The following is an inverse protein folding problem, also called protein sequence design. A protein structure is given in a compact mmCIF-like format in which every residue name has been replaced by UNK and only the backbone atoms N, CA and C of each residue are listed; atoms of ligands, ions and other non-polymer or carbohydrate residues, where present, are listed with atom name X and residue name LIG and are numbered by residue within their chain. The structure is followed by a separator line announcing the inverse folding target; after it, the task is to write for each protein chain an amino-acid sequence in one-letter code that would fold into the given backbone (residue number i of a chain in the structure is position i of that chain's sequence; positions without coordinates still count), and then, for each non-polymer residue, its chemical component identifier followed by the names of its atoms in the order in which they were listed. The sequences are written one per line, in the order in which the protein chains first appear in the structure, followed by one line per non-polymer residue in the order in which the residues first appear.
data_IF_319386850647
#
_entry.id   IF_319386850647
#
_cell.length_a   1.000
_cell.length_b   1.000
_cell.length_c   1.000
_cell.angle_alpha   90.00
_cell.angle_beta   90.00
_cell.angle_gamma   90.00
#
_symmetry.space_group_name_H-M   'P 1'
#
loop_
_entity.id
_entity.type
_entity.pdbx_description
1 polymer ?
#
# COMPACT_ATOMS: atom_id res chain seq x y z
N UNK A 1 29.07 -20.30 5.63
CA UNK A 1 28.67 -20.36 6.80
C UNK A 1 26.94 -20.17 6.98
N UNK A 2 26.23 -21.22 6.90
CA UNK A 2 24.87 -21.54 6.94
C UNK A 2 24.52 -22.64 8.44
N UNK A 3 25.80 -22.80 8.86
CA UNK A 3 25.66 -23.11 10.43
C UNK A 3 24.97 -22.98 11.55
N UNK A 4 24.51 -21.63 11.22
CA UNK A 4 23.61 -21.13 12.53
C UNK A 4 22.15 -21.69 12.70
N UNK A 5 22.34 -22.62 13.64
CA UNK A 5 21.22 -23.27 13.82
C UNK A 5 19.81 -22.59 13.71
N UNK A 6 19.89 -21.25 13.67
CA UNK A 6 18.25 -20.77 13.73
C UNK A 6 18.04 -20.28 12.84
N UNK A 7 16.67 -20.83 12.31
CA UNK A 7 16.07 -20.85 10.89
C UNK A 7 14.71 -19.87 11.49
N UNK A 8 14.28 -19.10 11.09
CA UNK A 8 12.80 -18.98 10.55
C UNK A 8 11.97 -19.10 9.11
N UNK A 9 10.71 -19.27 9.56
CA UNK A 9 9.38 -19.65 9.00
C UNK A 9 8.65 -18.66 9.29
N UNK A 10 8.66 -17.94 8.06
CA UNK A 10 7.28 -16.99 8.08
C UNK A 10 6.43 -17.05 7.55
N UNK A 11 5.39 -17.11 7.74
CA UNK A 11 3.72 -17.36 7.50
C UNK A 11 3.02 -16.14 7.36
N UNK A 12 2.94 -15.63 5.86
CA UNK A 12 2.30 -14.33 6.07
C UNK A 12 1.29 -14.09 4.98
N UNK A 13 0.16 -14.05 5.33
CA UNK A 13 -1.24 -14.03 4.95
C UNK A 13 -2.20 -12.94 5.30
N UNK A 14 -3.12 -12.58 4.01
CA UNK A 14 -3.84 -11.23 4.46
C UNK A 14 -5.29 -11.64 5.48
N UNK A 15 -5.49 -10.45 5.95
CA UNK A 15 -6.42 -10.75 7.65
C UNK A 15 -7.83 -10.91 6.74
N UNK A 16 -7.86 -10.81 5.62
CA UNK A 16 -9.27 -10.67 5.50
C UNK A 16 -9.65 -11.69 4.04
N UNK A 17 -8.79 -12.42 3.46
CA UNK A 17 -9.41 -12.87 2.27
C UNK A 17 -9.77 -14.28 2.58
N UNK A 18 -8.95 -14.78 3.06
CA UNK A 18 -9.35 -16.45 3.08
C UNK A 18 -10.36 -17.21 4.33
N UNK A 19 -10.76 -16.07 5.48
CA UNK A 19 -11.48 -16.53 6.30
C UNK A 19 -12.96 -16.77 6.15
N UNK A 20 -13.74 -15.58 5.40
CA UNK A 20 -15.13 -15.56 4.59
C UNK A 20 -15.58 -17.01 4.32
N UNK A 21 -14.72 -17.91 3.62
CA UNK A 21 -15.15 -18.89 3.63
C UNK A 21 -15.42 -19.97 4.54
N UNK A 22 -14.94 -19.68 5.88
CA UNK A 22 -15.30 -20.60 7.16
C UNK A 22 -16.89 -20.29 7.80
N UNK A 23 -16.91 -20.95 8.22
CA UNK A 23 -18.42 -20.87 9.04
C UNK A 23 -18.43 -20.01 10.37
N UNK A 24 -17.27 -19.66 10.92
CA UNK A 24 -16.94 -19.30 11.90
C UNK A 24 -15.83 -17.88 11.66
N UNK A 25 -15.64 -17.73 10.07
CA UNK A 25 -14.50 -16.72 10.10
C UNK A 25 -13.17 -17.23 10.33
N UNK A 26 -12.58 -18.28 10.55
CA UNK A 26 -11.78 -18.99 10.59
C UNK A 26 -11.45 -18.98 12.37
N UNK A 27 -11.41 -18.60 12.87
CA UNK A 27 -11.87 -18.52 14.36
C UNK A 27 -11.57 -19.86 14.76
N UNK A 28 -12.04 -21.07 14.90
CA UNK A 28 -11.52 -21.96 15.86
C UNK A 28 -9.98 -23.09 14.71
N UNK A 29 -10.00 -22.37 13.54
CA UNK A 29 -8.80 -22.75 12.43
C UNK A 29 -7.47 -22.02 13.20
N UNK A 30 -7.81 -20.88 13.46
CA UNK A 30 -6.82 -19.74 13.97
C UNK A 30 -6.20 -20.42 15.39
N UNK A 31 -7.13 -20.58 16.16
CA UNK A 31 -7.42 -20.79 17.62
C UNK A 31 -6.89 -21.95 18.06
N UNK A 32 -7.21 -22.81 17.27
CA UNK A 32 -6.62 -24.72 17.32
C UNK A 32 -4.80 -24.09 17.03
N UNK A 33 -4.55 -23.93 15.61
CA UNK A 33 -3.23 -23.44 15.47
C UNK A 33 -2.69 -23.08 16.16
N UNK A 34 -2.37 -22.02 16.60
CA UNK A 34 -2.00 -20.93 17.50
C UNK A 34 -1.77 -21.63 18.82
N UNK A 35 -2.46 -22.15 19.58
CA UNK A 35 -2.63 -23.48 20.36
C UNK A 35 -1.65 -24.52 20.45
N UNK A 36 -1.64 -24.90 19.02
CA UNK A 36 -0.56 -26.27 18.46
C UNK A 36 0.52 -25.48 18.68
N UNK A 37 0.90 -24.62 18.43
CA UNK A 37 2.24 -24.36 18.09
C UNK A 37 2.47 -23.30 19.37
N UNK A 38 1.80 -22.93 20.32
CA UNK A 38 2.23 -22.35 21.57
C UNK A 38 2.31 -23.67 22.42
N UNK A 39 2.01 -24.42 22.62
CA UNK A 39 2.20 -26.28 23.01
C UNK A 39 3.60 -26.93 22.60
N UNK A 40 4.23 -26.53 20.62
CA UNK A 40 5.02 -27.29 20.60
C UNK A 40 6.10 -27.17 20.83
N UNK A 41 6.91 -28.39 21.12
CA UNK A 41 8.09 -28.19 21.71
C UNK A 41 9.18 -28.58 20.46
N UNK A 42 8.81 -28.11 19.18
CA UNK A 42 9.60 -28.25 18.04
C UNK A 42 9.82 -26.97 17.32
N UNK A 43 8.62 -25.90 17.52
CA UNK A 43 9.01 -24.80 16.86
C UNK A 43 8.65 -23.75 18.00
N UNK A 44 9.64 -22.88 17.96
CA UNK A 44 9.01 -21.54 18.89
C UNK A 44 8.39 -20.07 18.29
N UNK A 45 7.80 -19.63 18.61
CA UNK A 45 7.26 -18.88 18.14
C UNK A 45 7.16 -17.51 18.52
N UNK A 46 7.98 -16.68 17.85
CA UNK A 46 8.21 -15.30 18.37
C UNK A 46 8.06 -14.08 17.14
N UNK A 47 8.09 -12.87 17.84
CA UNK A 47 8.25 -11.60 16.55
C UNK A 47 9.69 -11.20 15.90
N UNK A 48 9.39 -10.69 14.91
CA UNK A 48 10.86 -10.51 14.35
C UNK A 48 11.47 -9.49 15.37
N UNK A 49 11.12 -8.49 15.92
CA UNK A 49 11.91 -7.68 17.26
C UNK A 49 12.37 -8.60 18.26
N UNK A 50 12.06 -9.73 18.87
CA UNK A 50 12.35 -10.58 19.82
C UNK A 50 13.96 -11.54 19.24
N UNK A 51 12.99 -11.91 17.97
CA UNK A 51 14.44 -12.57 16.88
C UNK A 51 15.31 -11.71 17.16
N UNK A 52 15.66 -10.48 16.52
CA UNK A 52 16.11 -9.66 16.24
C UNK A 52 17.35 -9.31 17.64
N UNK A 53 16.59 -9.17 18.76
CA UNK A 53 16.96 -9.06 19.94
C UNK A 53 17.73 -10.36 20.58
N UNK A 54 17.37 -11.27 20.26
CA UNK A 54 18.25 -12.56 20.68
C UNK A 54 19.55 -13.24 19.92
N UNK A 55 19.24 -12.88 18.96
CA UNK A 55 20.18 -13.48 18.12
C UNK A 55 21.04 -13.07 17.18
N UNK A 56 22.55 -12.99 16.99
CA UNK A 56 23.09 -12.19 16.35
C UNK A 56 23.63 -13.23 14.85
N UNK A 57 24.89 -12.74 14.27
CA UNK A 57 25.40 -13.58 12.89
C UNK A 57 23.89 -13.21 11.59
N UNK A 58 23.60 -12.45 11.54
CA UNK A 58 22.73 -11.68 10.68
C UNK A 58 23.43 -11.66 8.64
N UNK A 59 23.34 -12.37 7.79
CA UNK A 59 23.42 -12.36 6.66
C UNK A 59 22.73 -11.06 6.52
N UNK A 60 23.97 -9.97 5.52
CA UNK A 60 23.74 -9.10 4.57
C UNK A 60 23.15 -9.43 3.18
N UNK A 61 21.75 -8.93 2.82
CA UNK A 61 21.67 -9.20 2.02
C UNK A 61 22.28 -7.72 0.95
N UNK A 62 23.37 -7.96 -0.14
CA UNK A 62 23.29 -6.67 -0.34
C UNK A 62 22.52 -6.28 -1.86
N UNK A 63 21.64 -6.74 -2.04
CA UNK A 63 20.83 -6.68 -3.39
C UNK A 63 19.33 -7.27 -3.14
N UNK A 64 18.59 -6.72 -3.30
CA UNK A 64 17.16 -7.28 -3.74
C UNK A 64 16.74 -6.49 -4.87
N UNK A 65 16.16 -7.54 -6.09
CA UNK A 65 15.46 -6.97 -6.77
C UNK A 65 14.57 -6.57 -6.83
N UNK A 66 13.78 -5.83 -7.40
CA UNK A 66 12.30 -5.02 -7.12
C UNK A 66 11.56 -5.87 -7.86
N UNK A 67 10.25 -6.08 -6.95
CA UNK A 67 9.16 -7.19 -7.53
C UNK A 67 8.30 -6.85 -6.31
N UNK A 68 6.87 -7.67 -6.33
CA UNK A 68 6.19 -7.59 -5.69
C UNK A 68 5.89 -8.93 -5.38
N UNK A 69 5.15 -9.38 -4.08
CA UNK A 69 4.89 -11.14 -3.86
C UNK A 69 3.75 -11.92 -4.86
N UNK A 70 3.49 -10.65 -6.16
CA UNK A 70 2.40 -11.00 -7.06
C UNK A 70 3.42 -11.24 -8.36
N UNK A 71 3.34 -12.15 -8.84
CA UNK A 71 4.08 -12.35 -9.63
C UNK A 71 5.80 -11.85 -9.95
N UNK A 72 6.17 -11.93 -8.57
CA UNK A 72 7.47 -11.14 -8.85
C UNK A 72 8.19 -9.86 -9.56
N UNK A 73 6.26 -8.77 -10.11
CA UNK A 73 6.79 -7.84 -10.47
C UNK A 73 5.75 -6.84 -9.66
N UNK A 74 5.16 -5.86 -11.03
CA UNK A 74 4.60 -4.41 -10.07
C UNK A 74 3.32 -4.19 -11.16
N UNK A 75 3.00 -5.54 -12.08
CA UNK A 75 2.14 -4.98 -13.35
C UNK A 75 0.51 -4.99 -12.75
N UNK A 76 0.30 -5.19 -11.90
CA UNK A 76 -1.22 -5.09 -10.79
C UNK A 76 -1.04 -3.64 -10.72
N UNK A 77 -0.31 -2.77 -10.74
CA UNK A 77 -0.27 -1.14 -10.12
C UNK A 77 0.41 -0.21 -11.06
N UNK A 78 0.84 -1.03 -11.81
CA UNK A 78 1.55 -0.27 -13.62
C UNK A 78 1.68 -0.70 -14.62
N UNK A 79 0.86 -0.56 -15.50
CA UNK A 79 1.24 -1.15 -17.13
C UNK A 79 0.06 -0.68 -17.97
N UNK A 80 -0.77 -1.03 -17.45
CA UNK A 80 -2.48 -0.31 -17.84
C UNK A 80 -2.87 0.84 -18.19
N UNK A 81 -3.05 1.70 -19.24
CA UNK A 81 -3.56 2.23 -19.89
C UNK A 81 -4.28 3.57 -18.65
N UNK A 82 -4.89 2.79 -17.61
CA UNK A 82 -5.69 3.41 -16.55
C UNK A 82 -4.86 4.10 -15.65
N UNK A 83 -4.25 2.89 -14.76
CA UNK A 83 -3.01 2.91 -14.05
C UNK A 83 -2.24 3.92 -14.44
N UNK A 84 -1.69 4.20 -15.82
CA UNK A 84 -0.68 4.99 -16.22
C UNK A 84 -1.13 6.61 -16.20
N UNK A 85 -2.20 6.13 -16.37
CA UNK A 85 -3.24 7.54 -16.57
C UNK A 85 -3.13 8.07 -14.94
N UNK A 86 -3.19 6.96 -13.95
CA UNK A 86 -3.65 7.60 -12.79
C UNK A 86 -2.17 8.04 -11.63
N UNK A 87 -1.32 7.32 -12.47
CA UNK A 87 0.20 7.66 -11.89
C UNK A 87 0.43 9.12 -12.18
N UNK A 88 0.49 9.65 -13.22
CA UNK A 88 0.54 10.91 -14.03
C UNK A 88 -0.30 12.08 -13.58
N UNK A 89 -1.35 11.49 -13.12
CA UNK A 89 -2.70 12.80 -12.28
C UNK A 89 -1.75 12.77 -10.53
N UNK A 90 -1.37 12.04 -10.06
CA UNK A 90 -0.73 11.80 -9.10
C UNK A 90 0.51 12.48 -9.10
N UNK A 91 1.68 12.43 -9.87
CA UNK A 91 3.07 12.37 -10.25
C UNK A 91 2.66 14.72 -10.26
N UNK A 92 1.61 14.48 -11.22
CA UNK A 92 1.41 16.27 -11.50
C UNK A 92 0.97 16.79 -10.13
N UNK A 93 0.07 16.31 -9.23
CA UNK A 93 -0.16 17.18 -8.75
C UNK A 93 0.66 17.35 -7.08
N UNK A 94 1.79 15.98 -6.87
CA UNK A 94 2.08 16.03 -6.19
C UNK A 94 3.36 17.50 -6.57
N UNK A 95 4.25 17.11 -8.05
CA UNK A 95 4.99 18.38 -8.53
C UNK A 95 4.23 19.53 -7.81
N UNK A 96 2.78 19.88 -8.04
CA UNK A 96 2.17 21.16 -7.91
C UNK A 96 2.79 21.53 -6.62
N UNK A 97 2.26 20.74 -5.42
CA UNK A 97 2.43 20.64 -4.09
C UNK A 97 3.49 20.93 -3.11
N UNK A 98 4.82 20.93 -4.44
CA UNK A 98 5.73 20.62 -3.65
C UNK A 98 6.20 22.04 -4.50
N UNK A 99 6.07 22.31 -5.66
CA UNK A 99 6.63 23.70 -5.92
C UNK A 99 5.82 24.59 -5.12
N UNK A 100 4.23 24.56 -5.26
CA UNK A 100 3.68 25.87 -4.53
C UNK A 100 4.56 26.27 -2.91
N UNK A 101 4.85 24.70 -2.32
CA UNK A 101 5.42 25.08 -0.61
C UNK A 101 6.57 25.72 -0.96
N UNK A 102 7.53 25.51 -1.92
CA UNK A 102 9.22 26.11 -1.85
C UNK A 102 8.66 27.80 -3.01
N UNK A 103 7.60 27.88 -3.43
CA UNK A 103 7.40 29.20 -4.33
C UNK A 103 6.59 30.07 -2.53
N UNK A 104 5.59 29.67 -1.66
CA UNK A 104 5.06 30.02 -0.92
C UNK A 104 5.51 30.04 0.41
N UNK A 105 6.57 30.00 0.86
CA UNK A 105 7.06 29.91 2.63
C UNK A 105 6.20 30.26 3.46
N UNK A 106 5.58 31.03 3.29
CA UNK A 106 4.59 31.75 4.46
C UNK A 106 3.51 31.18 4.42
N UNK A 107 2.86 30.21 3.32
CA UNK A 107 1.85 29.80 3.32
C UNK A 107 1.60 29.14 4.74
N UNK A 108 -0.23 28.98 5.02
CA UNK A 108 -0.48 28.34 6.16
C UNK A 108 -0.05 26.66 6.17
N UNK A 109 0.92 26.70 7.13
CA UNK A 109 1.55 25.33 7.57
C UNK A 109 0.33 24.08 7.64
N UNK A 110 -0.54 24.42 8.45
CA UNK A 110 -1.61 23.87 8.38
C UNK A 110 -2.39 23.28 7.61
N UNK A 111 -2.84 24.29 6.48
CA UNK A 111 -3.00 23.71 5.11
C UNK A 111 -2.00 22.83 3.94
N UNK A 112 -1.02 23.15 4.35
CA UNK A 112 0.44 22.25 3.88
C UNK A 112 0.13 21.37 4.38
N UNK A 113 -0.03 20.66 5.66
CA UNK A 113 0.06 19.37 5.94
C UNK A 113 -1.63 18.79 5.99
N UNK A 114 -2.27 19.26 5.72
CA UNK A 114 -3.60 19.07 5.15
C UNK A 114 -3.30 18.42 3.81
N UNK A 115 -2.68 19.11 2.49
CA UNK A 115 -2.64 18.93 1.59
C UNK A 115 -1.62 17.37 1.14
N UNK A 116 -0.68 17.52 2.18
CA UNK A 116 0.41 16.07 2.42
C UNK A 116 -0.51 14.79 2.70
N UNK A 117 -1.45 15.21 4.03
CA UNK A 117 -2.61 14.33 4.05
C UNK A 117 -3.30 13.69 3.43
N UNK A 118 -3.89 14.43 2.33
CA UNK A 118 -4.91 14.47 1.24
C UNK A 118 -3.89 14.09 0.29
N UNK A 119 -2.46 13.95 -0.40
CA UNK A 119 -1.84 13.43 -1.28
C UNK A 119 -1.42 12.24 -0.93
N UNK A 120 -1.49 11.50 0.40
CA UNK A 120 -1.09 10.18 1.14
C UNK A 120 -2.03 9.45 0.58
N UNK A 121 -3.12 9.86 0.92
CA UNK A 121 -4.80 9.06 0.73
C UNK A 121 -4.79 9.12 -1.00
N UNK A 122 -4.54 9.48 -1.74
CA UNK A 122 -4.33 9.24 -3.22
C UNK A 122 -2.81 8.51 -3.73
N UNK A 123 -1.96 8.34 -2.74
CA UNK A 123 -1.08 7.32 -2.37
C UNK A 123 -1.49 6.12 -2.35
N UNK A 124 -2.22 5.44 -1.84
CA UNK A 124 -2.85 4.01 -1.15
C UNK A 124 -2.67 3.56 -3.07
N UNK A 125 -2.15 2.12 -2.76
CA UNK A 125 -1.75 1.11 -4.23
C UNK A 125 -3.32 0.77 -4.40
N UNK A 126 -4.60 0.33 -3.04
CA UNK A 126 -5.70 0.05 -3.83
C UNK A 126 -6.46 0.87 -4.80
N UNK A 127 -6.25 2.32 -5.16
CA UNK A 127 -6.51 2.80 -6.19
C UNK A 127 -6.12 1.94 -7.62
N UNK A 128 -5.09 1.99 -7.90
CA UNK A 128 -4.53 1.52 -8.63
C UNK A 128 -5.08 -0.16 -9.36
N UNK A 129 -4.82 -1.05 -7.75
CA UNK A 129 -5.55 -2.06 -8.50
C UNK A 129 -6.86 -2.43 -8.64
N UNK A 130 -7.58 -1.15 -8.32
CA UNK A 130 -9.10 -0.97 -8.92
C UNK A 130 -9.43 -0.81 -10.43
N UNK A 131 -8.03 -0.18 -10.89
CA UNK A 131 -8.41 0.73 -12.06
C UNK A 131 -8.32 0.05 -13.26
N UNK A 132 -7.80 -1.55 -13.68
CA UNK A 132 -7.77 -2.53 -15.02
C UNK A 132 -8.67 -3.41 -14.65
N UNK A 133 -8.51 -4.31 -16.05
CA UNK A 133 -9.52 -5.27 -15.34
C UNK A 133 -8.95 -6.42 -15.27
N UNK A 134 -7.73 -6.81 -14.26
CA UNK A 134 -7.76 -7.61 -13.69
C UNK A 134 -8.56 -8.28 -12.64
N UNK A 135 -8.94 -6.70 -11.78
CA UNK A 135 -9.87 -7.26 -10.48
C UNK A 135 -11.41 -6.46 -11.02
N UNK A 136 -11.89 -6.84 -11.19
CA UNK A 136 -13.56 -6.62 -11.83
C UNK A 136 -13.94 -6.15 -10.34
N UNK A 137 -14.59 -4.68 -10.27
CA UNK A 137 -15.25 -4.28 -9.55
C UNK A 137 -16.35 -3.56 -10.02
N UNK A 138 -17.82 -3.63 -9.45
CA UNK A 138 -18.83 -2.71 -10.03
C UNK A 138 -18.55 -1.48 -9.77
N UNK A 139 -17.77 -0.89 -8.15
CA UNK A 139 -17.18 0.32 -8.31
C UNK A 139 -16.12 1.22 -8.78
N UNK A 140 -15.52 0.86 -9.50
CA UNK A 140 -14.74 1.03 -10.36
C UNK A 140 -14.85 2.90 -10.59
N UNK A 141 -15.73 3.29 -11.25
CA UNK A 141 -16.27 4.64 -11.04
C UNK A 141 -16.32 5.09 -9.90
N UNK A 142 -16.70 4.88 -8.86
CA UNK A 142 -16.88 5.60 -7.21
C UNK A 142 -15.36 5.96 -6.98
N UNK A 143 -14.55 4.55 -7.34
CA UNK A 143 -12.94 4.74 -7.06
C UNK A 143 -12.14 5.89 -7.35
N UNK A 144 -12.70 5.63 -9.24
CA UNK A 144 -11.79 6.83 -9.89
C UNK A 144 -12.27 8.27 -9.48
N UNK A 145 -14.08 8.49 -8.93
CA UNK A 145 -14.53 9.66 -8.60
C UNK A 145 -13.55 10.03 -7.44
N UNK A 146 -13.44 9.44 -5.80
CA UNK A 146 -12.75 9.43 -4.96
C UNK A 146 -11.43 10.01 -4.99
N UNK A 147 -10.79 9.08 -5.45
CA UNK A 147 -9.35 9.24 -6.85
C UNK A 147 -8.81 10.67 -6.60
N UNK A 148 -9.72 11.10 -8.33
CA UNK A 148 -9.66 12.58 -8.19
C UNK A 148 -10.09 13.80 -7.47
N UNK A 149 -10.55 13.09 -6.45
CA UNK A 149 -11.50 14.10 -5.80
C UNK A 149 -10.48 14.24 -4.23
N UNK A 150 -9.19 13.26 -3.98
CA UNK A 150 -8.41 13.33 -3.17
C UNK A 150 -7.38 14.74 -3.93
N UNK A 151 -6.96 14.02 -4.96
CA UNK A 151 -6.55 15.11 -6.22
C UNK A 151 -6.74 16.33 -5.75
N UNK A 152 -7.79 16.64 -7.00
CA UNK A 152 -8.56 18.03 -6.43
C UNK A 152 -8.58 19.05 -5.52
N UNK A 153 -9.18 17.88 -3.90
CA UNK A 153 -9.36 18.64 -2.47
C UNK A 153 -7.61 19.55 -2.38
N UNK A 154 -6.19 18.93 -3.15
CA UNK A 154 -5.19 19.35 -2.60
C UNK A 154 -4.69 20.93 -3.58
N UNK A 155 -5.84 21.32 -4.86
CA UNK A 155 -5.58 22.14 -5.64
C UNK A 155 -6.55 23.03 -4.74
N UNK A 156 -7.61 22.53 -4.12
CA UNK A 156 -8.62 23.77 -3.45
C UNK A 156 -7.94 23.92 -2.04
N UNK A 157 -7.26 23.57 -1.23
CA UNK A 157 -6.68 23.90 -0.25
C UNK A 157 -5.47 24.82 -0.06
N UNK A 158 -4.76 24.66 -1.50
CA UNK A 158 -4.25 25.67 -1.59
C UNK A 158 -4.50 26.65 -2.42
N UNK A 159 -5.21 27.02 -2.80
CA UNK A 159 -6.18 28.11 -3.48
C UNK A 159 -5.96 28.07 -4.79
N UNK A 160 -5.78 26.89 -5.59
CA UNK A 160 -5.38 26.90 -6.66
C UNK A 160 -6.48 26.13 -7.91
N UNK A 161 -6.39 26.38 -9.10
CA UNK A 161 -7.46 25.77 -10.05
C UNK A 161 -6.64 24.62 -10.05
N UNK A 162 -7.50 23.52 -10.38
CA UNK A 162 -7.43 21.81 -10.58
C UNK A 162 -7.10 21.83 -11.97
N UNK A 163 -6.57 21.30 -12.55
CA UNK A 163 -6.29 21.28 -14.21
C UNK A 163 -7.34 20.39 -14.81
N UNK A 164 -7.79 21.18 -15.88
CA UNK A 164 -8.60 19.83 -16.56
C UNK A 164 -8.97 18.16 -16.81
N UNK A 165 -7.68 18.41 -16.40
CA UNK A 165 -7.06 16.73 -16.98
C UNK A 165 -7.98 15.87 -15.62
N UNK A 166 -8.08 16.35 -14.41
CA UNK A 166 -8.82 15.55 -13.30
C UNK A 166 -10.23 15.76 -13.24
N UNK A 167 -11.00 16.46 -13.99
CA UNK A 167 -12.06 16.33 -14.95
C UNK A 167 -12.93 15.45 -15.58
N UNK A 168 -12.01 14.69 -16.55
CA UNK A 168 -12.08 13.39 -17.15
C UNK A 168 -11.80 12.50 -16.31
N UNK A 169 -12.75 11.51 -16.19
CA UNK A 169 -12.90 10.24 -15.38
C UNK A 169 -11.74 9.29 -16.23
N UNK A 170 -10.86 8.83 -15.58
CA UNK A 170 -9.56 7.81 -15.27
C UNK A 170 -10.35 6.67 -16.27
N UNK A 171 -11.30 5.87 -15.16
CA UNK A 171 -12.02 4.44 -15.98
C UNK A 171 -13.32 5.05 -16.39
N UNK A 172 -13.85 4.04 -18.03
CA UNK A 172 -14.67 4.29 -18.89
C UNK A 172 -15.87 3.49 -18.60
#
# INVERSE_FOLDING_TARGET
NLDNDNHIITIALDGENEWEYFSDSGEKFLSILYSMLTESKEFETTTFSEYLSKYEGRVELKEIYPGSWINADFDIWIGAKEENRAWSLLSETREILINFIKSNPQFDEKKIKQAWEKLYQAEGSDWFWWFDDDFPTDNKEEFDSLFRTHLKTIYKILCTDPPASLNIPIVA
#
